data_IF_208184283373
#
_entry.id   IF_208184283373
#
_cell.length_a   1.000
_cell.length_b   1.000
_cell.length_c   1.000
_cell.angle_alpha   90.00
_cell.angle_beta   90.00
_cell.angle_gamma   90.00
#
_symmetry.space_group_name_H-M   'P 1'
#
loop_
_entity.id
_entity.type
_entity.pdbx_description
1 polymer ?
#
# COMPACT_ATOMS: atom_id res chain seq x y z
N UNK A 1 -4.01 4.14 4.95
CA UNK A 1 -4.67 3.20 4.06
C UNK A 1 -4.64 2.23 4.93
N UNK A 2 -5.55 1.57 5.17
CA UNK A 2 -5.26 0.14 5.63
C UNK A 2 -4.74 -1.05 5.14
N UNK A 3 -3.89 -1.72 6.03
CA UNK A 3 -3.50 -3.09 5.27
C UNK A 3 -3.84 -3.87 5.32
N UNK A 4 -5.53 -4.36 5.25
CA UNK A 4 -6.37 -5.09 5.22
C UNK A 4 -7.08 -5.09 3.92
N UNK A 5 -7.52 -5.51 3.39
CA UNK A 5 -8.73 -4.83 2.28
C UNK A 5 -9.61 -5.89 2.02
N UNK A 6 -11.11 -5.95 1.73
CA UNK A 6 -12.06 -6.96 1.70
C UNK A 6 -11.56 -8.00 0.22
N UNK A 7 -11.93 -9.04 0.53
CA UNK A 7 -11.79 -9.90 -1.00
C UNK A 7 -9.87 -9.84 -0.92
N UNK A 8 -9.49 -9.32 -0.49
CA UNK A 8 -7.69 -9.29 -0.71
C UNK A 8 -7.24 -10.12 0.20
N UNK A 9 -7.67 -11.49 0.04
CA UNK A 9 -7.08 -11.97 1.40
C UNK A 9 -8.00 -12.04 2.69
N UNK A 10 -8.55 -10.86 2.64
CA UNK A 10 -9.31 -11.00 4.44
C UNK A 10 -10.98 -11.09 3.68
N UNK A 11 -11.11 -11.08 4.74
CA UNK A 11 -12.60 -11.28 4.71
C UNK A 11 -13.26 -10.11 6.46
N UNK A 12 -13.48 -8.94 5.52
CA UNK A 12 -13.70 -8.10 7.11
C UNK A 12 -15.70 -7.89 7.24
N UNK A 13 -15.63 -8.34 8.39
CA UNK A 13 -17.44 -7.94 8.57
C UNK A 13 -17.20 -7.32 10.19
N UNK A 14 -18.54 -6.71 10.15
CA UNK A 14 -18.95 -5.68 10.81
C UNK A 14 -17.97 -6.37 12.49
N UNK A 15 -17.94 -4.86 13.19
CA UNK A 15 -17.22 -5.36 14.50
C UNK A 15 -18.45 -6.35 15.65
N UNK A 16 -18.73 -7.30 15.39
CA UNK A 16 -19.48 -8.34 15.56
C UNK A 16 -18.99 -9.61 16.02
N UNK A 17 -19.26 -9.92 17.06
CA UNK A 17 -18.71 -11.55 17.50
C UNK A 17 -19.30 -12.60 16.87
N UNK A 18 -20.73 -12.44 16.73
CA UNK A 18 -21.35 -13.13 16.38
C UNK A 18 -21.12 -13.56 14.47
N UNK A 19 -20.99 -12.20 13.61
CA UNK A 19 -20.67 -12.26 12.60
C UNK A 19 -19.05 -12.67 12.24
N UNK A 20 -18.55 -12.23 13.62
CA UNK A 20 -17.02 -13.32 12.71
C UNK A 20 -16.88 -14.35 13.05
N UNK A 21 -17.40 -15.21 14.47
CA UNK A 21 -17.63 -16.26 14.01
C UNK A 21 -18.28 -17.67 13.19
N UNK A 22 -19.19 -16.87 12.79
CA UNK A 22 -20.21 -17.55 11.49
C UNK A 22 -19.04 -17.18 10.04
N UNK A 23 -18.71 -16.06 9.72
CA UNK A 23 -17.73 -16.19 8.66
C UNK A 23 -16.78 -16.83 9.05
N UNK A 24 -15.88 -17.23 10.30
CA UNK A 24 -14.71 -17.94 10.54
C UNK A 24 -15.64 -19.46 9.92
N UNK A 25 -16.67 -19.71 10.50
CA UNK A 25 -17.22 -21.32 10.70
C UNK A 25 -16.96 -21.28 8.79
N UNK A 26 -17.48 -20.41 7.86
CA UNK A 26 -17.97 -20.41 6.65
C UNK A 26 -16.49 -20.67 5.87
N UNK A 27 -15.72 -19.79 6.51
CA UNK A 27 -14.56 -19.87 5.52
C UNK A 27 -13.61 -21.59 6.20
N UNK A 28 -13.80 -22.04 6.97
CA UNK A 28 -12.98 -23.24 7.67
C UNK A 28 -14.41 -24.53 6.93
N UNK A 29 -15.50 -24.25 6.55
CA UNK A 29 -15.69 -25.65 5.98
C UNK A 29 -15.88 -25.40 4.38
N UNK A 30 -16.02 -23.80 3.92
CA UNK A 30 -15.81 -23.92 2.35
C UNK A 30 -14.38 -23.70 2.15
N UNK A 31 -13.63 -25.21 1.93
CA UNK A 31 -12.46 -25.40 1.76
C UNK A 31 -12.23 -24.70 0.45
N UNK A 32 -12.10 -25.04 -0.67
CA UNK A 32 -12.19 -24.13 -2.16
C UNK A 32 -12.48 -22.62 -1.45
N UNK A 33 -13.49 -21.66 -1.06
CA UNK A 33 -13.93 -20.81 -0.82
C UNK A 33 -12.50 -20.05 -0.38
N UNK A 34 -11.49 -20.63 0.70
CA UNK A 34 -10.85 -20.22 1.65
C UNK A 34 -9.59 -20.09 0.55
N UNK A 35 -9.48 -20.74 -0.56
CA UNK A 35 -7.88 -21.35 -1.21
C UNK A 35 -7.96 -20.07 -2.05
N UNK A 36 -9.46 -19.40 -2.64
CA UNK A 36 -9.80 -18.75 -2.97
C UNK A 36 -9.15 -17.53 -2.84
N UNK A 37 -10.02 -17.15 -1.48
CA UNK A 37 -9.15 -16.01 -0.76
C UNK A 37 -8.09 -16.55 -0.48
N UNK A 38 -7.20 -16.94 -0.38
CA UNK A 38 -5.88 -16.81 0.25
C UNK A 38 -4.82 -16.94 -0.67
N UNK A 39 -5.55 -17.25 -2.61
CA UNK A 39 -4.41 -16.66 -3.63
C UNK A 39 -4.60 -15.35 -4.14
N UNK A 40 -5.91 -14.40 -3.49
CA UNK A 40 -5.73 -13.16 -3.71
C UNK A 40 -4.77 -12.04 -2.80
N UNK A 41 -4.26 -13.24 -1.90
CA UNK A 41 -3.25 -12.32 -0.89
C UNK A 41 -2.17 -12.33 -1.26
N UNK A 42 -1.41 -12.86 -2.12
CA UNK A 42 -0.27 -13.08 -2.68
C UNK A 42 -0.21 -11.80 -3.15
N UNK A 43 -0.48 -11.63 -4.14
CA UNK A 43 -0.10 -9.96 -4.94
C UNK A 43 -0.20 -9.04 -4.39
N UNK A 44 -1.12 -8.75 -3.48
CA UNK A 44 -1.49 -7.62 -2.77
C UNK A 44 -0.13 -7.63 -1.66
N UNK A 45 0.24 -8.63 -0.53
CA UNK A 45 0.88 -8.78 0.04
C UNK A 45 2.40 -8.32 -0.64
N UNK A 46 2.67 -9.29 -1.34
CA UNK A 46 4.22 -8.31 -2.02
C UNK A 46 3.92 -6.92 -2.45
N UNK A 47 3.05 -6.12 -2.71
CA UNK A 47 2.89 -4.40 -3.18
C UNK A 47 3.16 -3.83 -1.62
N UNK A 48 2.57 -4.75 0.03
CA UNK A 48 3.13 -4.49 1.10
C UNK A 48 4.63 -4.37 1.70
N UNK A 49 5.70 -5.77 1.09
CA UNK A 49 6.56 -5.91 1.45
C UNK A 49 7.74 -5.09 2.12
N UNK A 50 8.70 -5.13 2.75
CA UNK A 50 9.45 -4.45 3.35
C UNK A 50 10.38 -3.49 1.85
N UNK A 51 10.79 -4.61 1.58
CA UNK A 51 11.39 -4.23 0.05
C UNK A 51 10.58 -3.22 -1.19
N UNK A 52 9.34 -3.81 -1.11
CA UNK A 52 8.59 -2.39 -2.07
C UNK A 52 8.32 -1.41 -1.28
N UNK A 53 7.68 -1.32 0.16
CA UNK A 53 8.05 0.52 0.73
C UNK A 53 9.10 0.75 0.44
N UNK A 54 10.44 0.15 0.75
CA UNK A 54 11.87 0.88 0.73
C UNK A 54 12.19 1.48 -0.63
N UNK A 55 11.68 0.81 -1.78
CA UNK A 55 12.08 0.66 -3.32
C UNK A 55 10.45 1.88 -3.43
N UNK A 56 9.82 2.07 -2.43
CA UNK A 56 9.27 3.76 -2.67
C UNK A 56 9.42 4.75 -2.44
N UNK A 57 9.80 4.48 -0.90
CA UNK A 57 10.29 5.79 -0.52
C UNK A 57 11.52 6.28 -1.08
N UNK A 58 12.71 5.33 -1.75
CA UNK A 58 13.77 5.68 -2.17
C UNK A 58 13.23 6.03 -3.91
N UNK A 59 12.23 5.54 -4.61
CA UNK A 59 11.90 6.64 -5.54
C UNK A 59 11.04 7.87 -5.40
N UNK A 60 10.38 8.33 -3.91
CA UNK A 60 9.75 9.63 -3.55
C UNK A 60 10.99 10.30 -3.23
N UNK A 61 12.10 10.37 -2.72
CA UNK A 61 13.56 10.85 -1.95
C UNK A 61 14.11 11.27 -3.73
N UNK A 62 14.08 10.43 -4.58
CA UNK A 62 14.75 10.98 -6.15
C UNK A 62 14.22 11.93 -6.53
N UNK A 63 12.51 12.07 -6.53
CA UNK A 63 11.63 12.62 -7.05
C UNK A 63 11.55 13.89 -6.35
N UNK A 64 12.01 14.38 -5.10
CA UNK A 64 12.21 15.33 -4.06
C UNK A 64 13.39 15.88 -4.91
N UNK A 65 14.30 15.05 -5.20
CA UNK A 65 15.66 15.91 -5.42
C UNK A 65 15.70 16.74 -6.66
N UNK A 66 15.83 15.56 -7.51
CA UNK A 66 15.18 16.42 -8.68
C UNK A 66 14.31 17.43 -9.15
N UNK A 67 13.23 17.44 -8.31
CA UNK A 67 12.13 18.85 -8.05
C UNK A 67 12.88 20.16 -7.60
N UNK A 68 13.67 19.69 -6.80
CA UNK A 68 14.55 20.62 -6.36
C UNK A 68 15.83 21.02 -6.79
N UNK A 69 16.22 19.91 -8.01
CA UNK A 69 17.78 20.65 -8.79
C UNK A 69 16.81 21.47 -10.37
N UNK A 70 15.83 20.91 -10.67
CA UNK A 70 14.98 22.00 -11.66
C UNK A 70 14.48 22.84 -11.30
N UNK A 71 13.53 23.57 -9.92
CA UNK A 71 13.75 24.67 -9.04
C UNK A 71 14.96 25.48 -9.47
N UNK A 72 15.74 24.88 -9.12
CA UNK A 72 17.28 25.72 -8.13
C UNK A 72 17.58 26.54 -9.57
N UNK A 73 16.93 25.94 -11.03
CA UNK A 73 17.96 26.51 -12.21
C UNK A 73 17.31 28.16 -12.25
N UNK A 74 16.20 29.08 -11.19
CA UNK A 74 15.78 29.83 -11.82
C UNK A 74 15.88 30.96 -10.79
N UNK A 75 17.10 30.80 -10.46
CA UNK A 75 17.51 32.45 -9.42
C UNK A 75 18.13 33.20 -10.78
N UNK A 76 18.25 34.14 -10.73
CA UNK A 76 18.13 34.87 -11.93
C UNK A 76 19.34 36.25 -11.14
N UNK A 77 20.99 36.61 -11.70
CA UNK A 77 21.53 37.13 -10.78
C UNK A 77 20.71 38.27 -10.87
N UNK A 78 20.68 39.08 -9.55
CA UNK A 78 20.65 40.39 -9.76
C UNK A 78 21.59 41.23 -10.06
N UNK A 79 21.97 42.34 -11.51
CA UNK A 79 22.57 43.14 -11.31
C UNK A 79 23.31 44.44 -10.02
N UNK A 80 24.42 44.83 -10.12
CA UNK A 80 24.82 45.55 -9.62
C UNK A 80 24.38 46.83 -10.13
N UNK A 81 24.05 47.94 -8.87
CA UNK A 81 23.64 49.04 -9.25
C UNK A 81 24.93 50.05 -9.70
N UNK A 82 24.73 50.92 -10.71
CA UNK A 82 25.88 51.66 -10.69
C UNK A 82 26.09 52.52 -9.62
#
# INVERSE_FOLDING_TARGET
RDVLREGQGAAIVPEDEGAFAARVVQLLTDRPALAALAARTRPYAETWSAGAMAKRLVDWYAQVIDARRGGASAVRPVAPAS
#
